data_IF_396629653619
#
_entry.id   IF_396629653619
#
_cell.length_a   1.000
_cell.length_b   1.000
_cell.length_c   1.000
_cell.angle_alpha   90.00
_cell.angle_beta   90.00
_cell.angle_gamma   90.00
#
_symmetry.space_group_name_H-M   'P 1'
#
loop_
_entity.id
_entity.type
_entity.pdbx_description
1 polymer ?
#
# COMPACT_ATOMS: atom_id res chain seq x y z
N UNK A 1 -14.11 32.40 57.42
CA UNK A 1 -13.49 31.10 57.62
C UNK A 1 -13.88 30.36 56.49
N UNK A 2 -14.63 30.62 54.63
CA UNK A 2 -13.72 31.65 54.02
C UNK A 2 -12.33 30.90 54.31
N UNK A 3 -11.62 30.48 52.72
CA UNK A 3 -10.46 30.58 52.21
C UNK A 3 -10.62 29.28 51.39
N UNK A 4 -11.34 28.36 51.28
CA UNK A 4 -10.63 26.99 50.74
C UNK A 4 -11.80 26.44 49.51
N UNK A 5 -12.28 27.24 49.12
CA UNK A 5 -13.64 27.19 48.32
C UNK A 5 -13.51 27.87 47.06
N UNK A 6 -12.33 28.63 46.63
CA UNK A 6 -11.72 29.42 45.25
C UNK A 6 -10.97 29.54 45.08
N UNK A 7 -10.06 28.65 44.62
CA UNK A 7 -8.64 29.22 43.57
C UNK A 7 -8.69 27.69 42.59
N UNK A 8 -9.42 26.77 42.12
CA UNK A 8 -9.27 25.88 41.30
C UNK A 8 -11.45 25.89 40.26
N UNK A 9 -11.71 27.27 40.23
CA UNK A 9 -12.82 27.09 39.21
C UNK A 9 -12.41 28.02 38.06
N UNK A 10 -11.61 28.02 37.41
CA UNK A 10 -11.19 27.94 36.17
C UNK A 10 -10.34 27.85 35.26
N UNK A 11 -10.84 26.85 33.79
CA UNK A 11 -10.33 26.49 32.94
C UNK A 11 -9.88 25.03 32.91
N UNK A 12 -10.45 23.50 31.98
CA UNK A 12 -11.36 24.26 30.69
C UNK A 12 -12.32 22.96 31.16
N UNK A 13 -13.61 22.67 30.95
CA UNK A 13 -14.57 21.99 29.79
C UNK A 13 -13.94 20.66 28.79
N UNK A 14 -14.44 19.67 29.32
CA UNK A 14 -15.00 18.49 28.35
C UNK A 14 -14.37 18.42 27.64
N UNK A 15 -13.26 17.18 27.63
CA UNK A 15 -13.10 15.79 26.43
C UNK A 15 -12.89 14.92 26.71
N UNK A 16 -14.32 14.40 27.36
CA UNK A 16 -14.72 12.67 27.49
C UNK A 16 -14.56 11.90 25.95
N UNK A 17 -13.20 11.72 25.86
CA UNK A 17 -12.85 11.00 24.45
C UNK A 17 -13.54 9.37 25.01
N UNK A 18 -15.18 9.19 24.03
CA UNK A 18 -15.62 8.40 23.80
C UNK A 18 -15.48 8.33 22.12
N UNK A 19 -14.76 7.35 22.12
CA UNK A 19 -14.14 7.23 20.38
C UNK A 19 -15.29 6.43 19.88
N UNK A 20 -16.11 7.31 18.73
CA UNK A 20 -17.62 6.87 18.16
C UNK A 20 -16.44 6.22 16.91
N UNK A 21 -16.90 5.17 16.77
CA UNK A 21 -16.17 4.52 15.31
C UNK A 21 -16.21 5.37 14.18
N UNK A 22 -15.74 5.77 13.27
CA UNK A 22 -15.35 6.62 12.25
C UNK A 22 -16.69 5.72 11.42
N UNK A 23 -17.27 6.52 10.78
CA UNK A 23 -18.86 6.11 9.86
C UNK A 23 -18.01 5.53 8.82
N UNK A 24 -17.91 4.24 8.28
CA UNK A 24 -17.27 4.12 7.53
C UNK A 24 -17.79 4.44 5.67
N UNK A 25 -17.24 5.65 5.20
CA UNK A 25 -17.85 6.01 3.81
C UNK A 25 -18.73 5.53 2.78
N UNK A 26 -19.96 5.79 2.64
CA UNK A 26 -21.02 5.08 2.05
C UNK A 26 -19.90 4.42 0.83
N UNK A 27 -19.89 3.36 0.57
CA UNK A 27 -19.31 2.48 -0.56
C UNK A 27 -19.76 3.46 -1.82
N UNK A 28 -19.10 4.33 -2.35
CA UNK A 28 -19.30 5.35 -3.31
C UNK A 28 -19.45 3.93 -4.65
N UNK A 29 -20.36 4.09 -5.83
CA UNK A 29 -20.57 3.15 -6.64
C UNK A 29 -19.07 3.62 -7.64
N UNK A 30 -18.33 2.58 -8.73
CA UNK A 30 -17.51 2.33 -9.44
C UNK A 30 -17.56 3.66 -10.16
N UNK A 31 -18.45 3.58 -10.90
CA UNK A 31 -19.36 4.64 -11.42
C UNK A 31 -19.21 6.77 -11.13
N UNK A 32 -19.13 6.50 -9.78
CA UNK A 32 -19.05 7.95 -8.87
C UNK A 32 -17.29 7.99 -8.82
N UNK A 33 -16.80 7.18 -8.21
CA UNK A 33 -15.54 6.97 -8.52
C UNK A 33 -14.75 7.07 -8.99
N UNK A 34 -15.01 6.88 -10.52
CA UNK A 34 -14.77 7.43 -11.83
C UNK A 34 -14.72 8.76 -12.12
N UNK A 35 -15.76 9.34 -12.05
CA UNK A 35 -16.44 11.03 -12.01
C UNK A 35 -15.27 11.37 -11.13
N UNK A 36 -15.40 11.50 -10.53
CA UNK A 36 -14.71 12.26 -8.70
C UNK A 36 -13.28 12.06 -9.49
N UNK A 37 -12.50 11.11 -9.81
CA UNK A 37 -10.97 10.84 -10.30
C UNK A 37 -10.90 11.84 -11.89
N UNK A 38 -11.68 11.74 -12.73
CA UNK A 38 -11.49 12.12 -13.93
C UNK A 38 -11.64 13.71 -13.74
N UNK A 39 -12.63 14.09 -12.73
CA UNK A 39 -12.86 15.43 -12.19
C UNK A 39 -11.61 16.25 -11.33
N UNK A 40 -10.86 15.38 -10.72
CA UNK A 40 -9.65 15.31 -9.04
C UNK A 40 -8.72 15.76 -10.54
N UNK A 41 -8.43 15.32 -11.84
CA UNK A 41 -6.89 15.03 -12.29
C UNK A 41 -6.11 16.39 -12.16
N UNK A 42 -5.57 16.41 -10.92
CA UNK A 42 -4.36 17.34 -10.86
C UNK A 42 -3.03 16.14 -10.00
N UNK A 43 -1.76 16.52 -10.56
CA UNK A 43 -0.17 16.35 -10.25
C UNK A 43 0.00 15.02 -10.85
N UNK A 44 1.28 15.30 -11.90
CA UNK A 44 2.57 14.21 -11.46
C UNK A 44 3.15 13.93 -10.13
N UNK A 45 2.50 12.96 -9.80
CA UNK A 45 2.80 12.03 -8.42
C UNK A 45 3.14 10.48 -8.78
N UNK A 46 4.07 10.51 -8.10
CA UNK A 46 4.25 8.53 -8.50
C UNK A 46 3.40 7.90 -8.22
N UNK A 47 2.86 7.15 -9.00
CA UNK A 47 1.77 6.04 -9.14
C UNK A 47 1.55 5.66 -7.75
N UNK A 48 3.16 4.93 -7.09
CA UNK A 48 2.55 4.01 -5.68
C UNK A 48 2.24 5.19 -4.80
N UNK A 49 2.85 6.66 -4.52
CA UNK A 49 2.45 7.55 -3.48
C UNK A 49 0.47 7.56 -3.81
N UNK A 50 0.43 7.76 -5.18
CA UNK A 50 -0.78 8.64 -5.25
C UNK A 50 -1.98 7.86 -4.72
N UNK A 51 -1.86 6.00 -5.17
CA UNK A 51 -3.07 5.51 -4.40
C UNK A 51 -2.59 4.72 -3.78
N UNK A 52 -1.84 5.19 -2.91
CA UNK A 52 -1.74 5.08 -1.25
C UNK A 52 -2.33 6.00 -0.47
N UNK A 53 -2.09 7.39 -1.04
CA UNK A 53 -2.56 8.46 -0.23
C UNK A 53 -4.64 8.63 -0.43
N UNK A 54 -4.91 8.56 -1.83
CA UNK A 54 -6.42 8.37 -2.28
C UNK A 54 -6.67 6.90 -2.42
N UNK A 55 -6.36 5.99 -1.43
CA UNK A 55 -7.13 4.79 -1.14
C UNK A 55 -8.63 4.86 -0.11
N UNK A 56 -8.40 5.49 0.96
CA UNK A 56 -9.49 5.63 1.72
C UNK A 56 -10.45 6.79 0.58
N UNK A 57 -9.87 7.64 -0.17
CA UNK A 57 -11.77 8.68 -0.67
C UNK A 57 -11.89 7.75 -2.12
N UNK A 58 -10.80 6.49 -2.75
CA UNK A 58 -10.92 5.62 -4.20
C UNK A 58 -10.96 4.12 -3.76
N UNK A 59 -11.58 3.60 -2.84
CA UNK A 59 -11.33 2.17 -2.29
C UNK A 59 -11.65 1.30 -3.49
N UNK A 60 -12.44 1.59 -4.26
CA UNK A 60 -12.48 0.51 -5.39
C UNK A 60 -11.54 0.59 -6.68
N UNK A 61 -11.14 2.09 -7.02
CA UNK A 61 -10.25 1.85 -7.72
C UNK A 61 -8.90 1.86 -7.86
N UNK A 62 -8.43 2.10 -6.39
CA UNK A 62 -6.99 1.85 -6.00
C UNK A 62 -6.42 0.78 -5.53
N UNK A 63 -8.10 -0.39 -5.72
CA UNK A 63 -8.10 -1.78 -5.43
C UNK A 63 -7.07 -2.09 -6.92
N UNK A 64 -8.08 -2.15 -8.18
CA UNK A 64 -7.92 -2.01 -9.43
C UNK A 64 -6.69 -1.88 -9.66
N UNK A 65 -6.36 -0.58 -9.44
CA UNK A 65 -4.89 -0.20 -9.95
C UNK A 65 -3.65 -1.00 -9.40
N UNK A 66 -4.00 -1.05 -8.05
CA UNK A 66 -2.86 -2.22 -7.71
C UNK A 66 -2.87 -3.23 -8.12
N UNK A 67 -4.37 -4.03 -8.44
CA UNK A 67 -4.27 -5.06 -9.05
C UNK A 67 -3.57 -5.28 -10.43
N UNK A 68 -3.66 -4.14 -11.37
CA UNK A 68 -3.48 -4.10 -12.68
C UNK A 68 -2.00 -4.00 -12.74
N UNK A 69 -1.40 -3.09 -11.72
CA UNK A 69 -0.08 -2.55 -11.93
C UNK A 69 1.01 -3.62 -11.39
N UNK A 70 0.27 -4.64 -10.64
CA UNK A 70 1.77 -5.78 -10.35
C UNK A 70 1.87 -6.46 -11.07
N UNK A 71 0.69 -6.43 -12.24
CA UNK A 71 1.58 -7.25 -13.41
C UNK A 71 2.13 -7.10 -14.38
N UNK A 72 3.87 -7.51 -14.44
CA UNK A 72 5.32 -6.58 -14.59
C UNK A 72 4.65 -6.75 -16.09
N UNK A 73 5.23 -5.48 -17.00
CA UNK A 73 4.03 -5.41 -18.50
C UNK A 73 5.60 -6.17 -19.18
N UNK A 74 6.59 -6.55 -18.98
CA UNK A 74 7.47 -7.23 -19.59
C UNK A 74 8.05 -8.24 -18.73
N UNK A 75 8.28 -9.65 -19.31
CA UNK A 75 9.09 -11.00 -19.10
C UNK A 75 10.52 -10.79 -18.41
N UNK A 76 10.88 -9.72 -18.70
CA UNK A 76 12.20 -9.37 -18.48
C UNK A 76 13.07 -9.61 -17.17
N UNK A 77 12.16 -9.46 -15.84
CA UNK A 77 12.45 -9.74 -14.26
C UNK A 77 12.41 -11.30 -14.42
N UNK A 78 11.64 -11.87 -14.92
CA UNK A 78 11.85 -13.67 -15.05
C UNK A 78 12.69 -13.94 -16.20
N UNK A 79 12.89 -13.61 -16.98
CA UNK A 79 14.55 -13.53 -18.03
C UNK A 79 15.81 -13.26 -17.83
N UNK A 80 15.52 -12.37 -16.99
CA UNK A 80 16.91 -11.65 -16.27
C UNK A 80 17.10 -12.99 -14.86
N UNK A 81 16.23 -13.38 -14.10
CA UNK A 81 16.60 -14.59 -13.07
C UNK A 81 16.96 -16.11 -13.79
N UNK A 82 15.98 -16.05 -14.85
CA UNK A 82 16.78 -17.50 -15.45
C UNK A 82 17.70 -17.68 -15.97
N UNK A 83 18.34 -16.58 -16.69
CA UNK A 83 19.99 -15.97 -17.18
C UNK A 83 20.80 -16.19 -16.55
N UNK A 84 20.42 -16.09 -15.07
CA UNK A 84 21.49 -16.13 -14.08
C UNK A 84 21.52 -17.42 -13.25
N UNK A 85 20.73 -17.88 -13.28
CA UNK A 85 20.11 -19.55 -13.20
C UNK A 85 21.15 -20.72 -14.17
N UNK A 86 20.81 -20.03 -15.33
CA UNK A 86 21.14 -20.87 -16.26
C UNK A 86 22.69 -20.31 -16.21
N UNK A 87 23.48 -19.49 -16.17
CA UNK A 87 24.63 -19.36 -15.73
C UNK A 87 25.00 -20.12 -14.44
N UNK A 88 24.94 -20.17 -13.47
CA UNK A 88 24.84 -20.94 -12.03
C UNK A 88 25.13 -22.51 -12.58
N UNK A 89 23.60 -22.81 -13.47
CA UNK A 89 23.54 -24.14 -13.47
C UNK A 89 24.94 -24.42 -14.53
N UNK A 90 25.47 -23.66 -15.64
CA UNK A 90 26.48 -24.07 -16.45
C UNK A 90 27.36 -24.38 -15.83
N UNK A 91 28.14 -23.70 -14.93
CA UNK A 91 29.58 -24.15 -14.29
C UNK A 91 29.51 -25.51 -13.83
N UNK A 92 30.54 -26.08 -14.82
CA UNK A 92 30.51 -27.59 -14.61
C UNK A 92 31.45 -28.30 -13.35
N UNK A 93 31.70 -27.47 -12.31
CA UNK A 93 31.77 -27.18 -10.77
C UNK A 93 31.03 -26.79 -10.24
N UNK A 94 29.82 -26.37 -10.13
CA UNK A 94 28.91 -25.92 -8.99
C UNK A 94 27.96 -27.78 -9.28
N UNK A 95 28.40 -28.14 -8.03
CA UNK A 95 27.73 -29.68 -7.53
C UNK A 95 26.79 -29.28 -7.17
N UNK A 96 25.70 -28.35 -7.53
CA UNK A 96 24.22 -27.70 -7.40
C UNK A 96 23.47 -28.71 -7.81
N UNK A 97 22.19 -29.14 -6.99
CA UNK A 97 21.02 -29.85 -7.29
C UNK A 97 20.14 -28.90 -7.98
N UNK A 98 19.37 -29.46 -9.22
CA UNK A 98 18.46 -28.39 -9.74
C UNK A 98 17.06 -28.06 -8.17
N UNK A 99 17.24 -28.59 -7.61
CA UNK A 99 16.64 -28.63 -6.42
C UNK A 99 16.94 -27.17 -5.89
N UNK A 100 17.83 -27.39 -5.12
CA UNK A 100 18.99 -26.37 -4.20
C UNK A 100 18.91 -24.77 -5.57
N UNK A 101 19.23 -25.17 -6.77
CA UNK A 101 18.94 -23.67 -7.73
C UNK A 101 17.66 -23.41 -7.45
N UNK A 102 17.05 -24.21 -7.74
CA UNK A 102 15.22 -23.30 -7.63
C UNK A 102 15.03 -22.90 -6.20
N UNK A 103 15.84 -23.28 -5.26
CA UNK A 103 15.28 -22.58 -3.76
C UNK A 103 16.49 -21.71 -3.59
N UNK A 104 17.62 -21.81 -4.51
CA UNK A 104 18.09 -20.08 -4.49
C UNK A 104 17.95 -19.20 -5.21
N UNK A 105 16.63 -19.76 -6.47
CA UNK A 105 15.99 -18.66 -7.15
C UNK A 105 15.12 -17.58 -6.40
N UNK A 106 14.55 -18.99 -5.75
CA UNK A 106 13.18 -18.52 -5.08
C UNK A 106 13.82 -17.27 -3.79
N UNK A 107 14.71 -17.78 -2.96
CA UNK A 107 15.35 -16.62 -1.98
C UNK A 107 16.33 -15.74 -2.03
N UNK A 108 16.36 -15.29 -3.74
CA UNK A 108 17.17 -14.24 -4.54
C UNK A 108 16.17 -13.29 -4.38
N UNK A 109 14.68 -13.66 -4.99
CA UNK A 109 13.64 -13.04 -5.31
C UNK A 109 13.04 -12.31 -4.20
#
# INVERSE_FOLDING_TARGET
MDQFRMLYRSSTSDVETTSKPKPKPKALTLKQEFSYYISSSETYTDFQTYWNENKDRLPILSSYARRYNCVPTTSTASESAFSIADYIDRKQRASLSTTTLRYLMLLKQ
#
